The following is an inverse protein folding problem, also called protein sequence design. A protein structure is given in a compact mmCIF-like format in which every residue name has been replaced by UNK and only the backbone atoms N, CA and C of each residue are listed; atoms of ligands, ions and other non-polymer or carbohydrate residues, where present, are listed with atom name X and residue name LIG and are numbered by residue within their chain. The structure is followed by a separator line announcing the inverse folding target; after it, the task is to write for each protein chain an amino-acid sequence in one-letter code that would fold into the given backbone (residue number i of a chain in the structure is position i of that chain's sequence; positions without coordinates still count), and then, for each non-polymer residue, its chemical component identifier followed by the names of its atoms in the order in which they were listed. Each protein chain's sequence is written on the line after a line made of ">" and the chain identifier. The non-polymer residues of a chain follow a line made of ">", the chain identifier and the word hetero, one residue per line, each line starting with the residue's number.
data_IF_304223543932
#
_entry.id   IF_304223543932
#
_cell.length_a   1.000
_cell.length_b   1.000
_cell.length_c   1.000
_cell.angle_alpha   90.00
_cell.angle_beta   90.00
_cell.angle_gamma   90.00
#
_symmetry.space_group_name_H-M   'P 1'
#
loop_
_entity.id
_entity.type
_entity.pdbx_description
1 polymer ?
#
# COMPACT_ATOMS: atom_id res chain seq x y z
N UNK A 1 26.06 -12.09 -4.93
CA UNK A 1 25.43 -11.18 -3.83
C UNK A 1 27.16 -11.43 -3.36
N UNK A 2 27.31 -10.22 -2.73
CA UNK A 2 28.54 -9.58 -1.92
C UNK A 2 28.89 -10.19 -0.50
N UNK A 3 29.70 -10.75 0.09
CA UNK A 3 29.96 -11.08 1.13
C UNK A 3 30.57 -10.11 2.53
N UNK A 4 29.95 -9.89 3.08
CA UNK A 4 30.27 -8.97 4.26
C UNK A 4 30.63 -9.28 5.27
N UNK A 5 31.80 -8.76 6.01
CA UNK A 5 31.89 -8.89 7.47
C UNK A 5 31.29 -8.12 8.00
N UNK A 6 31.21 -8.74 9.62
CA UNK A 6 30.11 -7.72 10.68
C UNK A 6 30.25 -6.20 9.98
N UNK A 7 31.34 -5.64 10.07
CA UNK A 7 31.74 -4.29 10.61
C UNK A 7 30.58 -3.48 8.80
N UNK A 8 31.13 -3.84 7.80
CA UNK A 8 30.24 -3.58 6.60
C UNK A 8 29.02 -4.21 6.69
N UNK A 9 28.57 -5.04 7.26
CA UNK A 9 26.90 -5.50 7.64
C UNK A 9 26.80 -4.03 8.06
N UNK A 10 27.29 -4.18 9.50
CA UNK A 10 26.61 -2.63 10.45
C UNK A 10 26.08 -1.67 9.57
N UNK A 11 27.46 -0.83 8.27
CA UNK A 11 27.40 0.22 7.66
C UNK A 11 25.97 0.05 6.70
N UNK A 12 25.86 -1.21 6.39
CA UNK A 12 24.98 -1.16 5.50
C UNK A 12 23.50 -1.28 6.42
N UNK A 13 23.62 -1.91 7.35
CA UNK A 13 21.96 -1.56 8.04
C UNK A 13 21.76 -0.52 8.95
N UNK A 14 22.76 0.42 9.23
CA UNK A 14 22.70 1.58 9.88
C UNK A 14 22.26 2.84 8.32
N UNK A 15 22.90 2.62 7.28
CA UNK A 15 22.34 3.54 5.87
C UNK A 15 20.88 3.30 5.66
N UNK A 16 20.58 1.93 6.09
CA UNK A 16 19.05 1.21 5.47
C UNK A 16 18.30 2.27 6.20
N UNK A 17 18.37 1.72 7.45
CA UNK A 17 17.72 2.56 9.16
C UNK A 17 17.85 4.16 8.53
N UNK A 18 18.82 5.01 8.22
CA UNK A 18 18.98 6.38 7.85
C UNK A 18 18.30 6.37 6.38
N UNK A 19 17.99 5.72 5.80
CA UNK A 19 17.21 5.97 4.83
C UNK A 19 15.81 6.25 5.04
N UNK A 20 15.18 4.77 5.91
CA UNK A 20 14.18 4.77 6.10
C UNK A 20 13.73 6.13 7.31
N UNK A 21 14.78 6.65 7.97
CA UNK A 21 14.59 7.53 8.72
C UNK A 21 13.85 8.84 7.98
N UNK A 22 14.51 9.25 6.67
CA UNK A 22 15.17 10.24 5.83
C UNK A 22 12.88 10.33 5.48
N UNK A 23 12.98 8.79 5.34
CA UNK A 23 11.85 8.88 4.07
C UNK A 23 10.40 8.85 5.15
N UNK A 24 10.53 8.53 6.44
CA UNK A 24 9.75 8.62 7.24
C UNK A 24 9.31 10.04 7.51
N UNK A 25 10.05 11.09 8.05
CA UNK A 25 10.02 12.28 8.00
C UNK A 25 9.69 13.10 6.96
N UNK A 26 9.87 12.66 5.36
CA UNK A 26 9.57 13.40 4.09
C UNK A 26 7.87 12.89 3.70
N UNK A 27 7.85 11.87 4.18
CA UNK A 27 6.39 11.23 3.92
C UNK A 27 5.46 11.86 4.51
N UNK A 28 5.94 11.76 5.69
CA UNK A 28 4.54 12.06 7.02
C UNK A 28 4.51 13.92 6.92
N UNK A 29 5.12 14.63 6.75
CA UNK A 29 5.49 15.75 6.33
C UNK A 29 4.28 15.96 4.92
N UNK A 30 4.87 15.84 3.91
CA UNK A 30 3.85 15.62 2.79
C UNK A 30 2.25 15.19 2.61
N UNK A 31 2.12 13.80 3.61
CA UNK A 31 0.91 13.53 4.03
C UNK A 31 -0.03 14.72 4.73
N UNK A 32 0.62 14.93 5.58
CA UNK A 32 -0.06 15.90 6.92
C UNK A 32 -0.35 17.46 5.81
N UNK A 33 0.60 18.06 4.99
CA UNK A 33 0.85 19.18 4.15
C UNK A 33 -1.05 19.06 3.10
N UNK A 34 -0.47 17.47 2.49
CA UNK A 34 -1.69 17.48 1.59
C UNK A 34 -3.16 17.13 2.04
N UNK A 35 -3.21 16.72 3.43
CA UNK A 35 -4.02 16.24 4.24
C UNK A 35 -4.90 17.80 4.79
N UNK A 36 -4.27 18.33 5.07
CA UNK A 36 -4.62 20.06 5.41
C UNK A 36 -5.02 20.55 4.52
N UNK A 37 -4.44 20.27 3.10
CA UNK A 37 -4.82 21.33 1.83
C UNK A 37 -6.54 20.79 1.08
N UNK A 38 -6.66 19.75 1.68
CA UNK A 38 -7.74 18.88 0.97
C UNK A 38 -8.78 18.41 2.11
N UNK A 39 -8.54 17.64 2.92
CA UNK A 39 -9.40 17.06 3.85
C UNK A 39 -9.25 17.35 5.28
N UNK A 40 -9.16 18.74 5.96
CA UNK A 40 -8.91 19.01 6.84
C UNK A 40 -10.60 19.35 7.28
N UNK A 41 -11.59 19.82 6.24
CA UNK A 41 -13.22 19.70 7.11
C UNK A 41 -13.54 18.15 7.15
N UNK A 42 -12.83 16.78 7.16
CA UNK A 42 -13.69 15.45 7.32
C UNK A 42 -13.51 15.22 8.93
N UNK A 43 -13.00 16.65 10.05
CA UNK A 43 -12.91 15.97 11.39
C UNK A 43 -11.91 15.11 11.56
N UNK A 44 -11.19 14.46 10.38
CA UNK A 44 -10.65 12.91 10.95
C UNK A 44 -8.89 13.55 10.33
N UNK A 45 -7.86 13.32 11.90
CA UNK A 45 -6.73 13.45 11.63
C UNK A 45 -5.80 12.57 11.05
N UNK A 46 -4.86 12.89 10.23
CA UNK A 46 -4.24 12.17 9.22
C UNK A 46 -3.38 11.05 10.58
N UNK A 47 -2.87 9.36 10.36
CA UNK A 47 -2.32 9.11 10.92
C UNK A 47 -0.80 9.06 10.31
N UNK A 48 0.13 9.38 11.32
CA UNK A 48 1.54 10.10 10.67
C UNK A 48 2.66 8.71 11.09
N UNK A 49 3.54 8.78 10.14
CA UNK A 49 5.02 7.82 10.15
C UNK A 49 5.86 8.74 11.58
N UNK A 50 5.77 8.13 12.56
CA UNK A 50 6.55 8.48 13.46
C UNK A 50 8.22 8.78 13.21
N UNK A 51 9.18 9.49 13.87
CA UNK A 51 10.77 9.85 13.31
C UNK A 51 11.26 8.44 13.80
N UNK A 52 12.30 8.08 13.19
CA UNK A 52 12.92 7.38 13.81
C UNK A 52 14.40 7.98 13.84
N UNK A 53 14.93 8.32 15.28
CA UNK A 53 16.15 8.99 15.65
C UNK A 53 17.18 8.60 15.62
N UNK A 54 18.14 8.04 14.48
CA UNK A 54 19.01 7.74 14.25
C UNK A 54 20.34 8.79 14.58
N UNK A 55 21.26 7.84 15.10
CA UNK A 55 22.87 8.37 15.55
C UNK A 55 22.97 7.19 14.87
N UNK A 56 23.71 7.62 13.52
CA UNK A 56 24.71 6.62 13.15
C UNK A 56 25.85 6.21 14.51
N UNK A 57 26.49 7.04 14.66
CA UNK A 57 27.97 6.52 15.64
C UNK A 57 27.29 5.34 16.56
N UNK A 58 26.65 6.02 17.82
CA UNK A 58 25.44 4.75 18.77
C UNK A 58 25.32 3.64 17.86
N UNK A 59 24.37 3.87 16.57
CA UNK A 59 24.06 2.66 16.34
C UNK A 59 24.75 1.65 15.66
N UNK A 60 25.84 1.62 15.68
CA UNK A 60 27.08 1.07 15.35
C UNK A 60 27.99 0.73 16.56
N UNK A 61 28.61 1.23 17.45
CA UNK A 61 29.19 0.68 18.42
C UNK A 61 28.08 0.52 19.69
N UNK A 62 26.49 0.50 19.76
CA UNK A 62 25.95 0.54 21.22
C UNK A 62 24.82 -0.75 20.56
N UNK A 63 24.96 -1.99 20.41
CA UNK A 63 23.89 -2.86 20.84
C UNK A 63 22.38 -2.83 21.08
N UNK A 64 22.33 -1.95 22.38
CA UNK A 64 20.76 -1.50 23.03
C UNK A 64 20.07 -0.71 22.45
N UNK A 65 21.32 0.59 22.08
CA UNK A 65 20.86 1.69 21.03
C UNK A 65 20.09 1.05 20.02
N UNK A 66 20.96 -0.16 19.27
CA UNK A 66 20.80 -0.84 17.32
C UNK A 66 19.35 -1.25 17.97
N UNK A 67 19.12 -2.06 19.24
CA UNK A 67 17.84 -2.57 19.47
C UNK A 67 16.72 -1.62 19.63
N UNK A 68 16.63 -0.78 20.17
CA UNK A 68 15.53 0.92 20.61
C UNK A 68 15.15 0.70 19.09
N UNK A 69 16.79 1.36 18.19
CA UNK A 69 16.26 1.85 16.65
C UNK A 69 15.51 0.75 15.96
N UNK A 70 15.73 0.07 16.20
CA UNK A 70 14.89 -1.50 14.92
C UNK A 70 13.86 -1.37 15.91
N UNK A 71 13.85 -1.22 17.01
CA UNK A 71 12.24 -1.45 17.17
C UNK A 71 11.71 -0.28 17.18
N UNK A 72 11.68 1.03 16.87
CA UNK A 72 10.89 2.59 16.54
C UNK A 72 10.98 2.11 14.83
N UNK A 73 12.01 1.48 14.06
CA UNK A 73 11.72 1.24 12.11
C UNK A 73 10.53 0.26 12.29
N UNK A 74 10.23 -0.71 13.11
CA UNK A 74 9.14 -1.57 12.84
C UNK A 74 8.18 -1.05 13.30
N UNK A 75 8.23 -0.26 14.17
CA UNK A 75 6.63 0.72 14.57
C UNK A 75 6.57 1.77 13.42
N UNK A 76 7.54 2.48 12.58
CA UNK A 76 7.46 3.42 11.70
C UNK A 76 6.67 2.64 10.09
N UNK A 77 7.18 1.36 10.19
CA UNK A 77 6.70 0.41 8.75
C UNK A 77 5.44 0.20 9.32
N UNK A 78 4.69 0.04 10.47
CA UNK A 78 3.38 0.15 10.67
C UNK A 78 2.47 1.26 10.53
N UNK A 79 3.48 2.40 11.33
CA UNK A 79 2.46 3.61 10.99
C UNK A 79 2.63 3.65 9.67
N UNK A 80 3.14 2.90 8.74
CA UNK A 80 2.97 3.96 7.31
C UNK A 80 2.04 3.39 6.55
N UNK A 81 1.91 1.94 6.92
CA UNK A 81 0.70 1.05 6.83
C UNK A 81 -0.79 1.71 7.14
N UNK A 82 -0.61 2.17 8.40
CA UNK A 82 -2.18 2.65 8.84
C UNK A 82 -2.27 4.25 8.29
N UNK A 83 -1.44 4.77 7.83
CA UNK A 83 -1.32 6.06 7.58
C UNK A 83 -2.14 6.05 6.14
N UNK A 84 -1.88 4.94 5.14
CA UNK A 84 -2.29 4.83 3.85
C UNK A 84 -4.12 4.03 4.59
N UNK A 85 -4.59 3.48 5.27
CA UNK A 85 -5.52 2.88 5.83
C UNK A 85 -6.35 3.92 5.92
N UNK A 86 -5.76 5.12 7.08
CA UNK A 86 -6.70 6.14 7.58
C UNK A 86 -6.70 7.28 6.42
N UNK A 87 -6.51 7.22 5.16
CA UNK A 87 -6.65 7.89 4.41
C UNK A 87 -7.67 7.32 3.25
N UNK A 88 -7.55 6.13 2.52
CA UNK A 88 -8.88 5.66 2.36
C UNK A 88 -9.90 5.64 2.80
N UNK A 89 -9.92 5.33 4.48
CA UNK A 89 -10.93 5.59 5.32
C UNK A 89 -11.66 6.56 5.24
N UNK A 90 -10.99 7.63 5.30
CA UNK A 90 -11.49 9.16 5.27
C UNK A 90 -12.25 9.38 4.15
N UNK A 91 -10.93 9.03 2.82
CA UNK A 91 -11.63 9.10 1.14
C UNK A 91 -13.22 8.70 1.18
N UNK A 92 -12.88 7.46 1.20
CA UNK A 92 -14.26 6.07 1.42
C UNK A 92 -15.57 6.56 2.31
N UNK A 93 -15.31 7.27 3.69
CA UNK A 93 -16.50 7.08 4.78
C UNK A 93 -16.73 8.92 4.53
N UNK A 94 -15.73 9.73 4.57
CA UNK A 94 -16.22 11.02 4.52
C UNK A 94 -16.07 11.93 3.43
N UNK A 95 -14.95 12.19 3.05
CA UNK A 95 -14.95 12.85 1.53
C UNK A 95 -15.65 12.65 0.65
N UNK A 96 -15.62 11.52 0.19
CA UNK A 96 -17.04 11.44 -1.18
C UNK A 96 -18.58 11.83 -0.32
N UNK A 97 -19.06 11.64 0.31
CA UNK A 97 -19.97 12.17 1.21
C UNK A 97 -20.27 13.89 1.45
N UNK A 98 -18.80 14.89 1.43
CA UNK A 98 -19.03 15.89 1.79
C UNK A 98 -19.41 16.77 0.53
N UNK A 99 -20.10 17.98 1.37
CA UNK A 99 -20.36 19.08 0.69
C UNK A 99 -19.41 20.05 -0.89
N UNK A 100 -18.35 19.59 -0.22
CA UNK A 100 -16.85 19.84 -1.22
C UNK A 100 -16.73 19.15 -1.89
N UNK A 101 -17.10 17.38 -2.70
CA UNK A 101 -16.39 17.07 -3.20
C UNK A 101 -17.76 16.75 -4.11
N UNK A 102 -19.43 17.11 -3.72
CA UNK A 102 -20.14 17.56 -4.41
C UNK A 102 -20.58 18.64 -5.51
N UNK A 103 -20.12 19.56 -4.37
CA UNK A 103 -19.96 21.23 -5.51
C UNK A 103 -18.38 21.28 -6.63
N UNK A 104 -17.50 20.47 -6.28
CA UNK A 104 -16.24 20.63 -6.89
C UNK A 104 -16.88 19.84 -8.26
N UNK A 105 -17.56 18.53 -8.24
CA UNK A 105 -17.30 17.46 -9.17
C UNK A 105 -18.57 17.55 -9.87
N UNK A 106 -18.99 17.03 -10.58
CA UNK A 106 -20.08 16.50 -11.82
C UNK A 106 -20.46 15.58 -11.23
N UNK A 107 -21.88 15.05 -11.29
CA UNK A 107 -22.24 13.55 -10.68
C UNK A 107 -21.66 12.74 -11.10
N UNK A 108 -21.28 12.56 -12.23
CA UNK A 108 -20.74 11.66 -13.51
C UNK A 108 -19.66 11.82 -12.55
N UNK A 109 -18.77 12.73 -12.99
CA UNK A 109 -17.06 12.78 -12.19
C UNK A 109 -16.73 12.04 -10.91
N UNK A 110 -17.94 12.64 -9.49
CA UNK A 110 -18.47 11.91 -8.42
C UNK A 110 -17.83 10.71 -8.27
N UNK A 111 -18.99 9.84 -9.34
CA UNK A 111 -18.84 8.36 -9.26
C UNK A 111 -17.28 7.68 -10.12
N UNK A 112 -17.25 8.32 -11.11
CA UNK A 112 -15.76 7.90 -11.66
C UNK A 112 -14.75 8.07 -11.43
N UNK A 113 -14.43 9.54 -10.29
CA UNK A 113 -13.30 9.30 -9.29
C UNK A 113 -13.19 8.39 -8.13
N UNK A 114 -14.34 7.66 -7.69
CA UNK A 114 -14.44 6.78 -6.68
C UNK A 114 -14.06 4.94 -7.14
N UNK A 115 -13.70 5.13 -8.58
CA UNK A 115 -13.32 3.73 -9.01
C UNK A 115 -11.51 3.83 -9.14
N UNK A 116 -11.69 5.40 -9.87
CA UNK A 116 -10.08 5.59 -10.04
C UNK A 116 -9.30 5.70 -8.66
N UNK A 117 -9.75 6.03 -7.67
CA UNK A 117 -8.81 6.11 -6.36
C UNK A 117 -8.53 4.38 -6.23
N UNK A 118 -9.76 4.10 -6.15
CA UNK A 118 -9.57 2.65 -5.90
C UNK A 118 -8.67 1.80 -6.99
N UNK A 119 -8.52 2.17 -8.08
CA UNK A 119 -7.63 1.51 -8.96
C UNK A 119 -6.01 1.53 -8.93
N UNK A 120 -6.20 3.60 -8.47
CA UNK A 120 -4.65 3.73 -8.31
C UNK A 120 -4.05 3.39 -7.17
N UNK A 121 -4.82 3.20 -5.90
CA UNK A 121 -3.87 2.45 -4.90
C UNK A 121 -3.89 1.18 -4.63
N UNK A 122 -5.54 0.43 -4.88
CA UNK A 122 -5.77 -0.85 -4.20
C UNK A 122 -5.20 -1.79 -5.89
N UNK A 123 -5.44 -1.52 -6.95
CA UNK A 123 -4.92 -1.70 -8.32
C UNK A 123 -3.07 -1.86 -8.05
N UNK A 124 -2.51 -0.50 -7.79
CA UNK A 124 -0.99 -1.04 -7.50
C UNK A 124 -0.57 -1.31 -6.28
N UNK A 125 -1.27 -1.39 -5.04
CA UNK A 125 -0.53 -1.71 -4.07
C UNK A 125 -1.44 -3.34 -3.77
N UNK A 126 -1.33 -4.28 -4.46
CA UNK A 126 -1.80 -5.68 -4.38
C UNK A 126 -1.59 -5.89 -2.79
N UNK A 127 -0.02 -6.09 -2.70
CA UNK A 127 0.04 -6.25 -1.27
C UNK A 127 -0.46 -5.76 0.29
N UNK A 128 -0.71 -4.70 -0.10
CA UNK A 128 -1.58 -3.59 0.78
C UNK A 128 -3.31 -4.58 1.06
N UNK A 129 -3.38 -4.49 -0.54
CA UNK A 129 -5.05 -4.76 -0.54
C UNK A 129 -5.26 -6.53 -0.19
N UNK A 130 -4.10 -7.01 0.00
CA UNK A 130 -4.29 -8.08 0.66
C UNK A 130 -4.58 -8.15 2.11
N UNK A 131 -3.83 -7.02 2.98
CA UNK A 131 -3.80 -7.37 4.03
C UNK A 131 -4.93 -6.66 4.70
N UNK A 132 -5.79 -5.83 3.70
CA UNK A 132 -6.26 -4.16 4.26
C UNK A 132 -7.31 -4.59 3.11
N UNK A 133 -8.29 -5.44 2.90
CA UNK A 133 -9.33 -5.44 1.67
C UNK A 133 -10.72 -4.28 2.11
N UNK A 134 -10.78 -4.59 3.45
CA UNK A 134 -12.00 -4.25 4.02
C UNK A 134 -12.31 -2.75 4.42
N UNK A 135 -11.79 -1.87 4.19
CA UNK A 135 -11.34 -0.59 4.25
C UNK A 135 -12.31 0.02 2.49
N UNK A 136 -12.27 -0.35 1.83
CA UNK A 136 -12.65 0.32 0.27
C UNK A 136 -14.05 -0.69 0.24
N UNK A 137 -15.11 -0.39 -0.55
CA UNK A 137 -16.05 -1.14 -0.72
C UNK A 137 -15.96 -2.30 -2.20
N UNK A 138 -16.63 -3.70 -1.31
CA UNK A 138 -16.32 -4.32 -2.50
C UNK A 138 -16.33 -4.37 -3.68
N UNK A 139 -17.62 -3.43 -4.00
CA UNK A 139 -17.52 -2.93 -6.18
C UNK A 139 -16.33 -2.58 -6.35
N UNK A 140 -15.74 -1.24 -6.01
CA UNK A 140 -14.99 -0.39 -5.86
C UNK A 140 -13.23 -1.37 -6.16
N UNK A 141 -13.29 -2.44 -5.44
CA UNK A 141 -11.87 -3.50 -5.15
C UNK A 141 -11.81 -4.57 -6.47
N UNK A 142 -13.36 -4.75 -6.69
CA UNK A 142 -13.78 -5.76 -7.86
C UNK A 142 -12.53 -5.07 -9.15
N UNK A 143 -12.99 -3.40 -9.60
CA UNK A 143 -12.79 -2.66 -10.91
C UNK A 143 -11.78 -2.44 -10.52
N UNK A 144 -10.42 -2.19 -9.02
CA UNK A 144 -9.13 -1.85 -9.27
C UNK A 144 -8.47 -3.34 -9.77
N UNK A 145 -8.96 -4.35 -9.62
CA UNK A 145 -8.49 -5.80 -9.51
C UNK A 145 -8.27 -6.06 -10.91
N UNK A 146 -9.78 -5.89 -11.70
CA UNK A 146 -10.38 -6.26 -12.78
C UNK A 146 -9.90 -5.73 -13.94
N UNK A 147 -9.98 -4.18 -13.94
CA UNK A 147 -10.67 -3.30 -14.46
C UNK A 147 -9.64 -3.64 -15.91
N UNK A 148 -8.16 -3.64 -15.71
CA UNK A 148 -7.36 -4.11 -17.15
C UNK A 148 -7.72 -5.21 -18.12
N UNK A 149 -8.16 -6.28 -16.84
CA UNK A 149 -8.40 -7.28 -17.54
C UNK A 149 -10.08 -7.77 -18.70
N UNK A 150 -11.02 -6.69 -17.71
CA UNK A 150 -11.97 -6.10 -18.57
C UNK A 150 -12.03 -5.53 -19.89
N UNK A 151 -11.12 -4.22 -19.69
CA UNK A 151 -11.04 -3.64 -20.55
C UNK A 151 -10.38 -3.85 -21.88
N UNK A 152 -9.41 -5.10 -21.85
CA UNK A 152 -8.74 -6.09 -22.71
C UNK A 152 -9.66 -7.10 -23.72
N UNK A 153 -10.61 -7.80 -22.34
CA UNK A 153 -11.42 -8.64 -23.11
C UNK A 153 -12.76 -8.60 -22.15
N UNK A 154 -13.83 -8.77 -22.50
CA UNK A 154 -15.25 -9.18 -21.44
C UNK A 154 -14.29 -10.69 -20.94
N UNK A 155 -14.58 -10.37 -19.65
CA UNK A 155 -14.44 -11.64 -18.43
C UNK A 155 -15.57 -12.64 -18.26
N UNK A 156 -15.58 -13.47 -17.65
CA UNK A 156 -16.45 -14.22 -16.75
C UNK A 156 -16.39 -14.02 -15.73
N UNK A 157 -17.46 -14.08 -14.97
CA UNK A 157 -17.60 -13.93 -13.34
C UNK A 157 -17.05 -14.85 -12.53
N UNK A 158 -16.66 -16.21 -12.92
CA UNK A 158 -15.95 -17.28 -12.50
C UNK A 158 -14.22 -16.59 -12.28
N UNK A 159 -14.10 -16.07 -13.61
CA UNK A 159 -12.88 -15.49 -13.32
C UNK A 159 -12.55 -14.23 -12.92
N UNK A 160 -13.46 -13.36 -12.50
CA UNK A 160 -13.64 -12.44 -11.86
C UNK A 160 -13.25 -12.76 -10.13
N UNK A 161 -14.06 -13.80 -9.77
CA UNK A 161 -13.99 -14.04 -8.30
C UNK A 161 -12.70 -14.69 -8.21
N UNK A 162 -12.23 -15.58 -9.00
CA UNK A 162 -10.62 -16.44 -8.77
C UNK A 162 -9.70 -15.16 -8.36
N UNK A 163 -9.71 -14.15 -9.53
CA UNK A 163 -8.88 -12.76 -9.29
C UNK A 163 -9.21 -12.19 -7.57
N UNK A 164 -10.43 -11.94 -7.50
CA UNK A 164 -10.71 -11.45 -6.15
C UNK A 164 -10.18 -12.60 -5.25
N UNK A 165 -10.36 -13.86 -5.48
CA UNK A 165 -9.96 -14.68 -4.11
C UNK A 165 -8.27 -14.88 -4.01
N UNK A 166 -8.01 -14.44 -4.53
CA UNK A 166 -6.23 -14.00 -4.55
C UNK A 166 -6.03 -13.08 -3.66
N UNK A 167 -6.81 -12.19 -2.95
CA UNK A 167 -6.90 -10.55 -2.22
C UNK A 167 -7.38 -11.50 -0.70
N UNK A 168 -8.74 -12.17 -1.49
CA UNK A 168 -9.51 -12.44 0.07
C UNK A 168 -9.10 -13.68 0.89
N UNK A 169 -7.92 -14.10 0.41
CA UNK A 169 -7.73 -15.27 1.21
C UNK A 169 -8.78 -16.55 1.62
N UNK A 170 -8.20 -16.53 3.13
CA UNK A 170 -8.95 -17.22 3.71
C UNK A 170 -10.58 -16.95 3.80
N UNK A 171 -11.18 -15.33 4.00
CA UNK A 171 -12.51 -15.23 3.43
C UNK A 171 -12.75 -15.29 2.18
N UNK A 172 -12.78 -15.91 1.19
CA UNK A 172 -13.23 -16.52 0.35
C UNK A 172 -14.51 -15.65 0.00
N UNK A 173 -14.80 -15.32 -1.25
CA UNK A 173 -16.07 -14.84 -1.81
C UNK A 173 -16.60 -15.66 -2.54
N UNK A 174 -17.94 -15.67 -2.56
CA UNK A 174 -19.41 -16.50 -3.13
C UNK A 174 -18.99 -15.95 -4.51
N UNK A 175 -19.29 -16.50 -5.48
CA UNK A 175 -19.96 -16.09 -6.84
C UNK A 175 -21.32 -15.30 -6.71
N UNK A 176 -21.81 -15.91 -5.73
CA UNK A 176 -23.36 -15.07 -5.81
C UNK A 176 -23.00 -13.39 -5.31
N UNK A 177 -22.01 -13.49 -4.59
CA UNK A 177 -21.95 -12.02 -4.15
C UNK A 177 -20.93 -11.33 -5.32
N UNK A 178 -20.07 -11.87 -5.95
CA UNK A 178 -19.43 -11.40 -7.22
C UNK A 178 -20.42 -10.72 -8.02
N UNK A 179 -21.59 -11.72 -8.40
CA UNK A 179 -22.69 -11.25 -9.39
C UNK A 179 -23.64 -10.05 -8.90
N UNK A 180 -23.65 -10.20 -7.54
CA UNK A 180 -24.29 -8.89 -7.11
C UNK A 180 -23.62 -7.43 -7.21
N UNK A 181 -22.16 -7.71 -6.89
CA UNK A 181 -21.31 -6.81 -6.86
C UNK A 181 -21.57 -5.57 -8.29
N UNK A 182 -21.35 -6.78 -9.56
CA UNK A 182 -21.44 -6.55 -11.40
C UNK A 182 -22.49 -6.21 -11.48
N UNK A 183 -23.66 -6.43 -10.95
CA UNK A 183 -24.98 -5.94 -11.44
C UNK A 183 -25.24 -4.08 -10.56
N UNK A 184 -24.04 -4.10 -9.14
CA UNK A 184 -24.66 -2.93 -8.94
C UNK A 184 -23.73 -1.69 -9.85
N UNK A 185 -22.26 -2.57 -10.56
CA UNK A 185 -20.90 -1.51 -11.10
C UNK A 185 -21.87 -1.62 -12.51
N UNK A 186 -22.95 -2.36 -13.12
CA UNK A 186 -23.22 -2.34 -14.42
C UNK A 186 -24.55 -0.98 -14.18
N UNK A 187 -25.40 -1.15 -13.26
CA UNK A 187 -25.96 0.40 -12.50
C UNK A 187 -25.39 2.06 -12.69
N UNK A 188 -24.17 1.40 -11.95
CA UNK A 188 -23.43 2.71 -12.17
C UNK A 188 -22.57 3.28 -13.62
N UNK A 189 -22.70 2.26 -14.69
CA UNK A 189 -22.66 2.87 -16.53
C UNK A 189 -21.89 2.22 -16.81
N UNK A 190 -20.34 1.58 -15.36
CA UNK A 190 -19.39 1.49 -15.97
C UNK A 190 -19.12 0.19 -16.85
N UNK A 191 -19.56 -1.06 -16.29
CA UNK A 191 -19.70 -2.00 -17.30
C UNK A 191 -20.87 -2.71 -18.25
N UNK A 192 -20.81 -3.23 -18.97
CA UNK A 192 -22.34 -3.96 -18.97
C UNK A 192 -22.14 -5.38 -19.14
N UNK A 193 -23.29 -6.16 -19.01
CA UNK A 193 -23.22 -7.23 -19.15
C UNK A 193 -24.07 -7.99 -20.04
N UNK A 194 -23.10 -9.19 -20.87
CA UNK A 194 -23.65 -9.78 -21.88
C UNK A 194 -23.77 -11.17 -21.89
N UNK A 195 -25.59 -11.69 -21.92
CA UNK A 195 -25.69 -12.57 -21.88
C UNK A 195 -25.13 -13.43 -23.57
N UNK A 196 -24.50 -14.83 -23.56
CA UNK A 196 -24.40 -15.60 -24.81
C UNK A 196 -24.42 -17.07 -24.13
N UNK A 197 -25.71 -17.89 -24.64
CA UNK A 197 -25.95 -18.95 -24.23
C UNK A 197 -25.56 -19.13 -22.46
N UNK A 198 -24.96 -19.69 -21.88
CA UNK A 198 -24.98 -20.24 -20.36
C UNK A 198 -23.97 -19.24 -19.88
N UNK A 199 -23.64 -18.63 -21.21
CA UNK A 199 -22.31 -17.57 -20.52
C UNK A 199 -22.19 -16.13 -20.14
N UNK A 200 -22.79 -15.62 -18.84
CA UNK A 200 -21.83 -14.25 -18.51
C UNK A 200 -21.05 -13.56 -19.02
N UNK A 201 -21.05 -12.63 -19.75
CA UNK A 201 -19.38 -12.02 -20.28
C UNK A 201 -19.93 -10.53 -19.19
N UNK A 202 -18.95 -9.62 -18.75
CA UNK A 202 -18.75 -8.38 -18.37
C UNK A 202 -17.45 -7.58 -19.43
N UNK A 203 -18.08 -6.44 -19.82
CA UNK A 203 -17.20 -5.66 -20.51
C UNK A 203 -17.27 -4.33 -20.22
N UNK A 204 -16.20 -3.48 -20.52
CA UNK A 204 -16.46 -1.92 -20.44
C UNK A 204 -17.07 -1.55 -20.91
N UNK A 205 -18.05 -0.73 -20.41
CA UNK A 205 -18.82 0.15 -21.18
C UNK A 205 -18.69 1.68 -21.17
N UNK A 206 -18.35 2.23 -20.09
CA UNK A 206 -17.59 3.39 -19.85
C UNK A 206 -16.19 3.43 -19.37
N UNK A 207 -15.38 4.41 -20.18
CA UNK A 207 -13.91 4.27 -19.28
C UNK A 207 -14.01 4.62 -18.11
N UNK A 208 -12.78 4.94 -17.60
CA UNK A 208 -12.38 5.76 -16.19
C UNK A 208 -11.89 6.78 -16.50
N UNK A 209 -12.18 7.89 -17.39
CA UNK A 209 -11.99 9.14 -17.68
C UNK A 209 -13.09 10.09 -17.21
N UNK A 210 -12.55 11.19 -16.69
CA UNK A 210 -12.86 12.47 -16.31
C UNK A 210 -13.48 13.15 -17.38
N UNK A 211 -14.12 14.23 -16.98
CA UNK A 211 -14.20 15.21 -17.62
C UNK A 211 -13.15 16.12 -17.96
N UNK A 212 -12.83 17.03 -18.59
CA UNK A 212 -11.37 17.92 -18.75
C UNK A 212 -11.27 18.77 -17.80
N UNK A 213 -12.62 19.20 -17.52
CA UNK A 213 -12.83 20.21 -15.99
C UNK A 213 -12.52 19.23 -14.76
N UNK A 214 -13.27 18.16 -14.80
CA UNK A 214 -13.40 16.61 -13.66
C UNK A 214 -11.77 16.36 -13.31
N UNK A 215 -10.75 16.28 -14.52
CA UNK A 215 -9.74 15.89 -14.63
C UNK A 215 -9.09 16.76 -14.11
N UNK A 216 -8.75 17.98 -14.55
CA UNK A 216 -8.21 19.62 -13.61
C UNK A 216 -8.20 19.30 -12.49
N UNK A 217 -9.13 19.74 -11.98
CA UNK A 217 -9.74 19.15 -10.70
C UNK A 217 -9.14 18.13 -9.82
N UNK A 218 -9.39 17.11 -10.46
CA UNK A 218 -9.03 16.37 -10.17
C UNK A 218 -7.20 15.96 -9.36
N UNK A 219 -6.41 16.43 -10.49
CA UNK A 219 -5.16 16.72 -10.61
C UNK A 219 -4.79 17.94 -9.70
N UNK A 220 -5.27 19.11 -9.43
CA UNK A 220 -4.93 19.91 -8.81
C UNK A 220 -5.02 19.38 -7.24
N UNK A 221 -6.18 18.84 -7.03
CA UNK A 221 -6.50 18.65 -5.66
C UNK A 221 -6.49 17.03 -5.43
N UNK A 222 -7.03 16.39 -5.84
CA UNK A 222 -6.64 14.54 -5.23
C UNK A 222 -5.80 13.93 -5.79
N UNK A 223 -5.03 14.25 -6.67
CA UNK A 223 -3.86 13.33 -7.20
C UNK A 223 -2.93 13.11 -6.45
N UNK A 224 -2.64 14.36 -5.93
CA UNK A 224 -1.18 14.10 -4.86
C UNK A 224 -1.52 13.71 -3.70
N UNK A 225 -2.34 13.51 -3.31
CA UNK A 225 -3.07 12.81 -2.37
C UNK A 225 -3.22 11.26 -2.02
N UNK A 226 -3.95 10.92 -3.88
CA UNK A 226 -3.85 9.52 -4.12
C UNK A 226 -2.70 8.82 -4.59
N UNK A 227 -1.87 9.66 -5.20
CA UNK A 227 -0.46 8.73 -5.93
C UNK A 227 0.64 9.02 -4.68
N UNK A 228 0.41 9.44 -3.43
CA UNK A 228 0.82 9.45 -2.09
C UNK A 228 1.45 7.89 -1.37
N UNK A 229 0.41 7.39 -1.25
CA UNK A 229 0.40 5.54 -1.24
C UNK A 229 1.16 4.55 -1.54
N UNK A 230 1.52 5.17 -3.07
CA UNK A 230 2.21 4.43 -4.14
C UNK A 230 3.61 4.92 -3.77
N UNK A 231 3.53 5.96 -3.97
CA UNK A 231 5.08 6.64 -3.29
C UNK A 231 5.78 6.15 -2.25
N UNK A 232 5.05 6.67 -0.99
CA UNK A 232 5.60 5.78 0.07
C UNK A 232 5.59 4.10 0.03
N UNK A 233 4.71 3.42 -0.19
CA UNK A 233 5.29 2.12 -0.49
C UNK A 233 6.39 1.34 -1.72
N UNK A 234 6.67 1.97 -2.55
CA UNK A 234 7.84 1.85 -3.36
C UNK A 234 8.90 2.03 -2.98
N UNK A 235 9.07 3.47 -1.80
CA UNK A 235 10.30 3.93 -1.24
C UNK A 235 10.26 3.14 0.04
N UNK A 236 9.87 3.00 0.69
CA UNK A 236 9.61 2.78 2.44
C UNK A 236 9.92 1.25 2.55
N UNK A 237 9.19 0.50 1.99
CA UNK A 237 9.04 -1.05 1.96
C UNK A 237 10.35 -1.70 0.93
N UNK A 238 11.05 -0.78 0.49
CA UNK A 238 12.03 -1.07 -0.23
C UNK A 238 13.89 -1.34 0.45
N UNK A 239 14.18 -2.55 1.11
CA UNK A 239 15.38 -2.76 1.46
C UNK A 239 15.89 -3.84 0.77
N UNK A 240 15.76 -3.65 0.01
CA UNK A 240 16.78 -4.73 -1.44
C UNK A 240 18.40 -4.59 -1.19
N UNK A 241 18.77 -3.51 -0.64
CA UNK A 241 20.14 -2.96 -0.19
C UNK A 241 20.95 -4.28 0.88
N UNK A 242 19.69 -5.08 1.64
CA UNK A 242 20.06 -5.85 2.68
C UNK A 242 20.12 -6.57 2.27
N UNK A 243 19.90 -7.21 1.10
CA UNK A 243 20.33 -8.81 -0.26
C UNK A 243 21.60 -9.16 0.49
N UNK A 244 22.64 -9.54 1.05
CA UNK A 244 23.65 -9.43 0.82
C UNK A 244 23.71 -10.83 1.73
N UNK A 245 25.15 -11.55 1.30
CA UNK A 245 25.41 -12.69 2.36
C UNK A 245 26.36 -12.43 3.14
N UNK A 246 26.05 -12.72 4.42
CA UNK A 246 26.90 -12.14 6.08
C UNK A 246 27.97 -13.34 5.84
N UNK A 247 28.79 -12.99 6.13
CA UNK A 247 30.69 -13.30 6.41
C UNK A 247 30.87 -14.19 6.93
N UNK A 248 31.88 -15.52 6.84
CA UNK A 248 31.72 -16.36 7.81
C UNK A 248 31.90 -16.84 9.56
N UNK A 249 32.44 -15.29 9.64
CA UNK A 249 32.74 -15.39 11.18
C UNK A 249 31.55 -14.41 11.94
N UNK A 250 30.95 -13.94 11.07
CA UNK A 250 29.33 -13.42 11.80
C UNK A 250 28.74 -14.55 12.84
N UNK A 251 28.63 -14.15 13.86
CA UNK A 251 27.72 -15.43 14.57
C UNK A 251 25.97 -14.90 14.59
N UNK A 252 25.69 -16.80 14.61
CA UNK A 252 24.64 -17.05 14.08
C UNK A 252 24.15 -16.78 12.43
N UNK A 253 25.29 -16.73 11.90
CA UNK A 253 25.52 -16.53 10.30
C UNK A 253 23.66 -17.33 9.41
N UNK A 254 23.33 -18.55 9.66
CA UNK A 254 22.34 -18.85 9.40
C UNK A 254 21.63 -18.30 9.24
N UNK A 255 21.22 -18.09 10.28
CA UNK A 255 19.67 -17.52 11.41
C UNK A 255 20.15 -16.32 9.82
N UNK A 256 20.89 -15.19 10.08
CA UNK A 256 21.02 -13.77 9.80
C UNK A 256 20.99 -13.97 8.24
N UNK A 257 21.19 -14.78 7.00
CA UNK A 257 21.27 -15.02 5.61
C UNK A 257 19.79 -15.53 5.10
N UNK A 258 19.25 -16.42 6.02
CA UNK A 258 18.05 -16.54 6.31
C UNK A 258 17.04 -15.36 6.19
N UNK A 259 17.04 -14.54 7.24
CA UNK A 259 16.52 -13.41 7.83
C UNK A 259 16.83 -12.20 6.38
N UNK A 260 18.44 -12.38 5.85
CA UNK A 260 18.59 -10.96 5.13
C UNK A 260 17.81 -11.33 3.55
N UNK A 261 18.15 -13.01 3.41
CA UNK A 261 17.68 -13.53 1.78
C UNK A 261 15.81 -13.06 1.38
N UNK A 262 15.06 -12.31 2.57
CA UNK A 262 13.88 -12.09 2.35
C UNK A 262 13.72 -10.80 1.80
N UNK A 263 14.88 -9.81 2.05
CA UNK A 263 14.92 -8.48 1.37
C UNK A 263 15.33 -8.15 -0.26
N UNK A 264 15.12 -9.49 -0.80
CA UNK A 264 15.09 -9.39 -1.87
C UNK A 264 13.31 -9.00 -2.51
N UNK A 265 12.75 -9.54 -1.68
CA UNK A 265 10.99 -8.84 -1.99
C UNK A 265 10.64 -7.55 -1.59
N UNK A 266 10.08 -7.02 -2.24
CA UNK A 266 9.67 -5.94 -2.05
C UNK A 266 8.33 -5.10 -1.38
N UNK A 267 7.96 -5.04 -0.44
CA UNK A 267 6.42 -4.67 0.48
C UNK A 267 6.88 -4.70 1.82
N UNK A 268 5.40 -4.59 2.43
CA UNK A 268 5.78 -4.54 3.79
C UNK A 268 5.75 -6.04 4.52
N UNK A 269 5.16 -6.75 4.31
CA UNK A 269 5.01 -8.16 4.87
C UNK A 269 6.70 -8.47 4.89
N UNK A 270 7.47 -8.66 3.88
CA UNK A 270 8.86 -8.51 3.27
C UNK A 270 10.02 -7.59 4.08
N UNK A 271 9.37 -6.46 4.39
CA UNK A 271 9.93 -5.58 5.08
C UNK A 271 10.08 -5.97 6.52
N UNK A 272 8.65 -6.23 6.89
CA UNK A 272 8.12 -6.19 8.41
C UNK A 272 9.08 -7.64 9.25
N UNK A 273 8.97 -8.68 7.98
CA UNK A 273 9.76 -9.89 8.66
C UNK A 273 11.00 -9.66 8.83
N UNK A 274 11.83 -8.60 8.15
CA UNK A 274 13.45 -8.62 8.06
C UNK A 274 14.04 -8.03 9.21
N UNK A 275 12.84 -6.97 9.19
CA UNK A 275 13.11 -5.94 10.33
C UNK A 275 12.73 -6.67 12.03
N UNK A 276 11.84 -7.29 12.46
CA UNK A 276 11.42 -8.04 13.65
C UNK A 276 12.24 -9.15 13.69
N UNK A 277 13.53 -9.78 12.61
CA UNK A 277 14.21 -10.70 12.58
C UNK A 277 15.18 -10.36 13.08
N UNK A 278 15.88 -9.12 12.48
CA UNK A 278 16.88 -8.40 12.87
C UNK A 278 17.01 -7.72 14.08
N UNK A 279 15.68 -7.31 14.90
CA UNK A 279 15.77 -7.08 16.43
C UNK A 279 15.82 -8.61 16.93
N UNK A 280 15.44 -9.55 16.93
CA UNK A 280 15.87 -10.57 17.44
C UNK A 280 17.06 -11.28 17.78
N UNK A 281 17.76 -10.90 16.29
CA UNK A 281 18.92 -11.20 15.99
C UNK A 281 19.66 -10.56 17.17
N UNK A 282 19.67 -9.58 17.55
CA UNK A 282 20.33 -8.11 18.34
C UNK A 282 20.31 -8.47 19.36
N UNK A 283 18.66 -8.57 20.10
CA UNK A 283 19.06 -9.34 21.21
C UNK A 283 19.25 -10.60 21.93
N UNK A 284 19.80 -11.54 20.87
CA UNK A 284 19.74 -12.90 20.92
C UNK A 284 21.60 -12.74 21.13
N UNK A 285 21.92 -11.67 21.04
CA UNK A 285 23.50 -10.93 20.86
C UNK A 285 23.73 -10.75 22.57
N UNK A 286 23.00 -10.58 22.68
CA UNK A 286 23.15 -9.85 24.76
C UNK A 286 23.22 -10.84 25.71
N UNK A 287 22.00 -12.00 25.42
CA UNK A 287 21.52 -13.06 26.15
C UNK A 287 22.87 -13.76 25.92
#
# INVERSE_FOLDING_TARGET
>A
MTELNEKEFLIRLTDIVAKLSSIAKTQSFRLKQKWDDYLQNTNIEPYLIRTIPIDKSKFINDNKYRIEILNIAIQALADGFHAIKTLLKTIYGSYFNSELFKNEFSEQDQLIIKYIIAKEILGNLIQYNKLDHETVPLKYNVIARNYSLIKLQPQKDKRILENMNKIFGNQKLELSMIQNVLNEIEKDGLIRIIKKDDLTLYEIKNELVLSDKGQEKYNQYLSPLIVWPTNLWRSFYNIRELNITPGQDIKNREFLEKVLSRSATQGFSATNYVFQNLLKYYQNLDS
#
